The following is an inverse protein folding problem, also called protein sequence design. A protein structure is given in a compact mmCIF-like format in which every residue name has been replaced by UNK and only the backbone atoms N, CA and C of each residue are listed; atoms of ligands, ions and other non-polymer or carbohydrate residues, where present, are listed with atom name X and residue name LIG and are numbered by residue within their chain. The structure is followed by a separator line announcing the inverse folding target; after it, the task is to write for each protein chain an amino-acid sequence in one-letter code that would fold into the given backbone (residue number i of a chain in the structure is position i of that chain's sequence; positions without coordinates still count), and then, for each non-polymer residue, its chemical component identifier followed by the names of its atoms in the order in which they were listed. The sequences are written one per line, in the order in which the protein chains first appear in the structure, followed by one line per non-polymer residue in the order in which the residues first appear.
data_IF_646914029619
#
_entry.id   IF_646914029619
#
_cell.length_a   1.000
_cell.length_b   1.000
_cell.length_c   1.000
_cell.angle_alpha   90.00
_cell.angle_beta   90.00
_cell.angle_gamma   90.00
#
_symmetry.space_group_name_H-M   'P 1'
#
loop_
_entity.id
_entity.type
_entity.pdbx_description
1 polymer ?
#
# COMPACT_ATOMS: atom_id res chain seq x y z
N UNK A 1 5.99 3.75 16.01
CA UNK A 1 5.64 4.22 14.48
C UNK A 1 6.30 5.44 14.28
N UNK A 2 7.03 6.23 13.05
CA UNK A 2 7.04 7.52 12.64
C UNK A 2 5.81 7.82 12.29
N UNK A 3 5.67 9.38 12.52
CA UNK A 3 4.70 10.23 11.58
C UNK A 3 3.01 10.12 12.66
N UNK A 4 3.13 9.37 13.84
CA UNK A 4 2.13 9.70 14.74
C UNK A 4 2.43 10.86 15.65
N UNK A 5 1.27 11.70 15.94
CA UNK A 5 1.37 13.38 16.81
C UNK A 5 1.80 12.26 18.34
N UNK A 6 2.57 12.82 18.57
CA UNK A 6 3.09 12.82 20.73
C UNK A 6 2.41 13.80 21.43
N UNK A 7 1.78 12.93 21.70
CA UNK A 7 0.76 13.42 23.22
C UNK A 7 1.32 12.80 24.57
N UNK A 8 1.55 14.22 25.38
CA UNK A 8 2.24 14.01 26.82
C UNK A 8 0.57 13.82 27.85
N UNK A 9 0.94 12.42 28.15
CA UNK A 9 -0.44 11.83 29.13
C UNK A 9 -0.09 12.99 30.86
N UNK A 10 -0.98 13.94 31.38
CA UNK A 10 -0.32 13.81 32.64
C UNK A 10 -0.69 12.79 33.80
N UNK A 11 -1.55 12.21 33.31
CA UNK A 11 -2.10 10.66 34.19
C UNK A 11 -2.54 9.63 33.30
N UNK A 12 -2.11 8.20 34.00
CA UNK A 12 -1.82 6.89 33.48
C UNK A 12 -3.75 7.05 32.66
N UNK A 13 -4.55 7.53 33.43
CA UNK A 13 -6.42 7.34 32.68
C UNK A 13 -6.25 8.10 31.27
N UNK A 14 -5.80 8.59 30.40
CA UNK A 14 -5.20 10.04 29.46
C UNK A 14 -4.88 9.14 28.50
N UNK A 15 -3.98 8.18 28.75
CA UNK A 15 -3.04 7.39 27.82
C UNK A 15 -4.41 6.80 26.77
N UNK A 16 -5.78 6.11 27.30
CA UNK A 16 -6.18 5.08 27.07
C UNK A 16 -7.31 6.45 25.91
N UNK A 17 -7.31 7.19 26.05
CA UNK A 17 -7.81 8.31 24.89
C UNK A 17 -7.54 8.70 23.59
N UNK A 18 -5.84 8.90 23.72
CA UNK A 18 -4.94 9.06 22.97
C UNK A 18 -4.54 8.30 22.43
N UNK A 19 -4.84 7.03 22.46
CA UNK A 19 -4.76 6.21 21.42
C UNK A 19 -5.73 5.62 21.15
N UNK A 20 -7.16 5.89 21.32
CA UNK A 20 -8.38 5.99 20.75
C UNK A 20 -8.35 7.11 19.55
N UNK A 21 -7.93 8.53 19.79
CA UNK A 21 -7.61 9.40 18.58
C UNK A 21 -6.84 8.97 17.41
N UNK A 22 -5.69 8.35 18.46
CA UNK A 22 -4.60 8.03 17.11
C UNK A 22 -4.96 6.86 16.05
N UNK A 23 -6.06 5.74 17.10
CA UNK A 23 -6.46 4.55 16.30
C UNK A 23 -7.71 5.31 15.04
N UNK A 24 -8.26 6.54 15.60
CA UNK A 24 -9.36 7.00 14.59
C UNK A 24 -9.14 7.61 13.59
N UNK A 25 -7.73 8.24 13.44
CA UNK A 25 -6.95 9.12 12.68
C UNK A 25 -6.43 7.77 11.47
N UNK A 26 -5.80 6.57 11.71
CA UNK A 26 -5.79 5.66 10.94
C UNK A 26 -6.89 5.04 10.28
N UNK A 27 -7.41 4.81 10.98
CA UNK A 27 -9.30 4.36 10.81
C UNK A 27 -9.61 4.93 9.54
N UNK A 28 -9.61 6.38 9.27
CA UNK A 28 -10.75 7.30 8.93
C UNK A 28 -9.35 6.96 7.11
N UNK A 29 -8.08 7.27 7.07
CA UNK A 29 -7.05 6.87 6.08
C UNK A 29 -7.67 5.53 5.63
N UNK A 30 -7.51 4.29 6.70
CA UNK A 30 -7.84 2.93 5.88
C UNK A 30 -9.14 2.85 4.89
N UNK A 31 -10.22 3.36 5.91
CA UNK A 31 -11.78 3.49 5.60
C UNK A 31 -12.21 4.65 3.82
N UNK A 32 -11.27 5.23 3.46
CA UNK A 32 -11.05 6.14 2.41
C UNK A 32 -10.84 4.38 1.25
N UNK A 33 -9.91 3.71 1.86
CA UNK A 33 -8.65 3.26 0.57
C UNK A 33 -10.04 1.77 0.27
N UNK A 34 -10.74 1.50 1.47
CA UNK A 34 -11.25 -0.21 1.05
C UNK A 34 -12.58 0.10 0.43
N UNK A 35 -13.12 1.58 -0.24
CA UNK A 35 -13.96 1.84 -0.74
C UNK A 35 -13.97 0.71 -2.62
N UNK A 36 -12.76 0.40 -3.07
CA UNK A 36 -12.57 0.11 -4.22
C UNK A 36 -12.58 -1.45 -4.34
N UNK A 37 -13.24 -1.88 -5.06
CA UNK A 37 -12.94 -3.63 -4.89
C UNK A 37 -12.19 -4.22 -6.45
N UNK A 38 -10.84 -3.29 -6.46
CA UNK A 38 -10.38 -3.33 -7.40
C UNK A 38 -8.99 -1.83 -7.46
N UNK A 39 -7.71 -2.79 -7.47
CA UNK A 39 -6.79 -1.83 -7.45
C UNK A 39 -5.35 -2.00 -6.80
N UNK A 40 -4.47 -1.68 -6.24
CA UNK A 40 -2.94 -2.01 -5.72
C UNK A 40 -2.89 -2.38 -4.87
N UNK A 41 -2.16 -3.04 -4.57
CA UNK A 41 -1.86 -3.20 -2.42
C UNK A 41 -0.72 -2.46 -2.21
N UNK A 42 -0.94 -1.22 -1.10
CA UNK A 42 -0.28 -0.87 -0.54
C UNK A 42 0.58 -0.78 0.43
N UNK A 43 1.80 -0.74 0.91
CA UNK A 43 2.62 -1.09 1.77
C UNK A 43 4.03 0.25 2.17
N UNK A 44 3.55 0.79 3.53
CA UNK A 44 4.76 2.03 3.85
C UNK A 44 5.34 1.54 5.61
N UNK A 45 6.27 2.48 5.53
CA UNK A 45 6.89 2.33 7.03
C UNK A 45 6.03 2.89 8.21
N UNK A 46 5.33 4.21 7.84
CA UNK A 46 4.53 4.75 8.47
C UNK A 46 3.33 5.82 7.70
N UNK A 47 2.56 5.94 9.40
CA UNK A 47 1.32 6.45 8.57
C UNK A 47 1.32 7.37 7.34
N UNK A 48 2.21 8.64 7.96
CA UNK A 48 2.53 10.19 6.97
C UNK A 48 2.73 9.61 5.74
N UNK A 49 3.91 8.85 5.46
CA UNK A 49 4.46 7.96 4.32
C UNK A 49 3.29 7.01 3.76
N UNK A 50 2.20 6.77 4.42
CA UNK A 50 1.28 6.18 3.52
C UNK A 50 0.22 7.35 2.57
N UNK A 51 0.09 8.20 3.77
CA UNK A 51 -1.04 9.29 3.32
C UNK A 51 -0.57 9.60 2.14
N UNK A 52 1.41 10.31 2.40
CA UNK A 52 1.62 11.28 0.68
C UNK A 52 1.32 10.36 -0.37
N UNK A 53 1.82 8.52 -0.49
CA UNK A 53 1.70 7.59 -1.26
C UNK A 53 0.29 7.53 -2.01
N UNK A 54 -0.65 7.34 -0.66
CA UNK A 54 -2.30 7.55 -1.16
C UNK A 54 -2.47 8.86 -1.76
N UNK A 55 -2.52 9.99 -1.62
CA UNK A 55 -3.01 11.65 -1.75
C UNK A 55 -2.17 10.98 -3.12
N UNK A 56 -1.30 11.04 -3.78
CA UNK A 56 0.02 10.95 -5.03
C UNK A 56 -1.22 9.80 -6.34
N UNK A 57 -1.25 8.82 -5.38
CA UNK A 57 -2.22 7.78 -6.12
C UNK A 57 -3.70 8.21 -6.45
N UNK A 58 -4.59 8.82 -5.76
CA UNK A 58 -5.31 9.40 -6.18
C UNK A 58 -5.42 11.05 -7.68
N UNK A 59 -4.05 11.65 -7.13
CA UNK A 59 -4.15 12.38 -8.14
C UNK A 59 -4.04 11.66 -9.57
N UNK A 60 -3.07 10.20 -9.59
CA UNK A 60 -2.86 9.50 -10.70
C UNK A 60 -3.87 8.90 -11.02
N UNK A 61 -5.38 8.93 -10.46
CA UNK A 61 -6.61 7.78 -10.67
C UNK A 61 -6.14 6.54 -10.98
N UNK A 62 -4.96 5.60 -9.65
CA UNK A 62 -4.78 4.28 -9.92
C UNK A 62 -5.23 4.06 -8.74
N UNK A 63 -6.54 3.28 -8.86
CA UNK A 63 -7.17 2.98 -7.55
C UNK A 63 -6.59 1.80 -6.56
N UNK A 64 -6.91 1.89 -5.22
CA UNK A 64 -6.31 1.79 -4.06
C UNK A 64 -7.03 0.78 -3.72
N UNK A 65 -7.04 -0.57 -3.24
CA UNK A 65 -7.78 -2.19 -2.66
C UNK A 65 -7.60 -2.24 -1.30
N UNK A 66 -6.38 -2.06 -0.77
CA UNK A 66 -5.88 -2.10 0.19
C UNK A 66 -4.51 -1.31 0.83
N UNK A 67 -4.13 -1.43 2.14
CA UNK A 67 -3.05 -0.97 2.46
C UNK A 67 -2.37 -1.60 3.60
N UNK A 68 -1.58 -1.67 4.11
CA UNK A 68 -0.86 -2.03 5.58
C UNK A 68 0.27 -1.42 5.27
N UNK A 69 1.01 -1.13 6.78
CA UNK A 69 2.46 -0.99 7.61
C UNK A 69 3.15 -1.42 7.80
N UNK A 70 4.36 -1.88 7.48
CA UNK A 70 4.99 -2.53 7.64
C UNK A 70 6.12 -3.53 6.85
N UNK A 71 6.29 -4.77 7.26
CA UNK A 71 7.33 -5.40 6.51
C UNK A 71 6.32 -6.32 5.20
N UNK A 72 6.60 -6.58 3.88
CA UNK A 72 6.14 -7.17 2.52
C UNK A 72 6.02 -8.90 3.73
N UNK A 73 4.64 -9.34 3.62
CA UNK A 73 4.56 -10.42 4.05
C UNK A 73 3.56 -11.56 3.07
N UNK A 74 4.19 -12.64 3.07
CA UNK A 74 3.32 -13.69 2.05
C UNK A 74 1.83 -13.14 2.23
N UNK A 75 0.94 -13.60 3.15
CA UNK A 75 -0.29 -12.71 3.24
C UNK A 75 -0.73 -11.82 2.56
N UNK A 76 0.24 -10.72 2.16
CA UNK A 76 0.02 -9.47 1.67
C UNK A 76 0.07 -10.04 0.09
N UNK A 77 1.01 -10.79 -0.37
CA UNK A 77 1.19 -11.32 -2.08
C UNK A 77 -0.25 -11.88 -1.79
N UNK A 78 -0.74 -13.01 -1.28
CA UNK A 78 -1.93 -13.81 -1.50
C UNK A 78 -3.01 -12.47 -1.34
N UNK A 79 -2.76 -11.75 -1.04
CA UNK A 79 -4.12 -10.17 -1.29
C UNK A 79 -3.95 -9.38 -2.46
N UNK A 80 -2.77 -9.62 -2.87
CA UNK A 80 -2.84 -8.96 -4.05
C UNK A 80 -2.93 -9.78 -5.43
N UNK A 81 -2.86 -11.06 -5.66
CA UNK A 81 -3.06 -12.34 -6.16
C UNK A 81 -4.19 -12.33 -6.68
N UNK A 82 -5.59 -11.71 -5.89
CA UNK A 82 -6.93 -12.36 -5.77
C UNK A 82 -7.16 -11.05 -7.33
N UNK A 83 -6.43 -9.92 -7.30
CA UNK A 83 -6.70 -9.30 -8.69
C UNK A 83 -6.58 -9.61 -10.04
N UNK A 84 -5.06 -10.41 -9.84
CA UNK A 84 -5.11 -11.81 -10.96
C UNK A 84 -6.68 -12.33 -11.25
N UNK A 85 -7.07 -12.96 -10.40
CA UNK A 85 -8.31 -13.72 -10.30
C UNK A 85 -9.24 -13.59 -11.04
N UNK A 86 -9.42 -11.72 -10.31
CA UNK A 86 -10.62 -11.13 -10.56
C UNK A 86 -10.46 -10.79 -12.19
N UNK A 87 -9.96 -11.02 -12.95
CA UNK A 87 -8.97 -10.65 -14.79
C UNK A 87 -8.91 -9.14 -14.07
N UNK A 88 -7.89 -8.45 -13.50
CA UNK A 88 -7.52 -7.12 -13.23
C UNK A 88 -5.74 -7.97 -13.04
N UNK A 89 -5.14 -8.06 -13.87
CA UNK A 89 -4.01 -8.51 -13.76
C UNK A 89 -3.09 -7.45 -13.96
N UNK A 90 -2.85 -6.37 -14.55
CA UNK A 90 -2.83 -4.87 -14.31
C UNK A 90 -2.71 -4.71 -12.76
N UNK A 91 -3.70 -4.89 -12.03
CA UNK A 91 -3.32 -4.34 -10.38
C UNK A 91 -2.90 -5.49 -9.60
N UNK A 92 -1.96 -6.82 -10.17
CA UNK A 92 -1.91 -7.93 -9.11
C UNK A 92 -0.60 -6.83 -8.90
N UNK A 93 -0.37 -6.26 -8.24
CA UNK A 93 0.79 -5.26 -7.65
C UNK A 93 0.68 -4.80 -6.46
N UNK A 94 2.10 -4.68 -5.65
CA UNK A 94 2.35 -4.84 -4.41
C UNK A 94 3.45 -3.09 -4.32
N UNK A 95 3.24 -1.93 -4.10
CA UNK A 95 3.63 -0.91 -4.23
C UNK A 95 4.28 -1.16 -2.23
N UNK A 96 5.90 -0.99 -2.22
CA UNK A 96 6.54 -0.74 -0.90
C UNK A 96 7.08 0.38 -0.83
N UNK A 97 6.67 1.31 0.09
CA UNK A 97 7.37 2.44 0.40
C UNK A 97 8.38 2.63 1.40
N UNK A 98 9.97 2.23 1.48
CA UNK A 98 10.54 2.50 3.09
C UNK A 98 10.40 0.92 3.70
N UNK A 99 10.00 -0.34 3.07
CA UNK A 99 9.58 -1.20 3.58
C UNK A 99 10.59 -2.68 2.97
N UNK A 100 11.00 -3.33 4.06
CA UNK A 100 11.72 -4.61 3.72
C UNK A 100 10.45 -5.22 3.45
N UNK A 101 11.23 -6.33 2.43
CA UNK A 101 10.34 -7.28 1.52
C UNK A 101 11.06 -8.73 2.11
N UNK A 102 10.01 -9.50 2.74
CA UNK A 102 10.30 -10.99 3.26
C UNK A 102 10.70 -12.00 1.97
N UNK A 103 11.46 -12.70 2.18
CA UNK A 103 12.34 -13.67 1.19
C UNK A 103 10.89 -14.34 1.04
N UNK A 104 10.25 -14.85 2.12
CA UNK A 104 9.27 -15.91 1.24
C UNK A 104 8.23 -14.99 0.49
N UNK A 105 8.28 -13.99 1.30
CA UNK A 105 6.89 -13.02 0.36
C UNK A 105 7.05 -12.95 -1.26
N UNK A 106 8.80 -12.79 -1.42
CA UNK A 106 9.47 -12.47 -2.88
C UNK A 106 9.26 -13.98 -3.73
N UNK A 107 9.66 -14.71 -2.98
CA UNK A 107 9.03 -16.53 -3.60
C UNK A 107 7.89 -16.26 -3.91
N UNK A 108 6.83 -16.03 -3.34
CA UNK A 108 4.87 -16.44 -3.56
C UNK A 108 4.71 -15.14 -4.65
N UNK A 109 5.51 -14.31 -4.27
CA UNK A 109 4.89 -13.19 -5.76
C UNK A 109 5.56 -13.77 -7.36
N UNK A 110 6.54 -14.12 -7.26
CA UNK A 110 7.09 -14.62 -8.76
C UNK A 110 6.37 -16.11 -8.87
N UNK A 111 5.40 -17.13 -7.62
CA UNK A 111 5.09 -18.49 -7.98
C UNK A 111 3.33 -17.31 -8.34
N UNK A 112 2.88 -16.85 -7.89
CA UNK A 112 1.94 -16.03 -7.79
C UNK A 112 1.71 -15.07 -9.03
N UNK A 113 2.47 -14.62 -9.86
CA UNK A 113 3.25 -13.84 -10.87
C UNK A 113 2.30 -12.40 -10.36
N UNK A 114 2.68 -11.77 -8.52
CA UNK A 114 2.24 -10.39 -8.17
C UNK A 114 3.77 -9.95 -8.67
N UNK A 115 3.58 -8.76 -8.92
CA UNK A 115 4.93 -7.79 -9.02
C UNK A 115 5.15 -6.77 -7.63
N UNK A 116 5.82 -6.64 -7.39
CA UNK A 116 6.66 -5.90 -6.17
C UNK A 116 7.50 -4.68 -6.67
N UNK A 117 6.76 -3.72 -6.29
CA UNK A 117 7.95 -2.39 -6.50
C UNK A 117 7.94 -2.01 -4.97
N UNK A 118 9.06 -1.53 -4.88
CA UNK A 118 9.83 -1.00 -3.28
C UNK A 118 11.10 -0.38 -3.54
N UNK A 119 10.70 0.80 -3.18
CA UNK A 119 11.67 2.04 -3.04
C UNK A 119 12.27 2.62 -1.69
N UNK A 120 12.95 2.84 -1.36
CA UNK A 120 13.21 3.99 -0.07
C UNK A 120 13.00 5.32 -0.03
N UNK A 121 12.91 5.71 -1.97
CA UNK A 121 12.64 7.44 -1.77
C UNK A 121 10.89 7.23 -2.79
N UNK A 122 10.22 7.98 -2.79
CA UNK A 122 9.26 8.03 -3.42
C UNK A 122 9.03 7.65 -4.64
N UNK A 123 9.79 8.97 -4.73
CA UNK A 123 9.80 9.30 -6.90
C UNK A 123 10.18 7.90 -7.94
N UNK A 124 11.11 7.24 -7.09
CA UNK A 124 11.26 6.40 -7.89
C UNK A 124 10.67 4.50 -8.03
N UNK A 125 9.63 5.08 -6.53
CA UNK A 125 8.59 3.87 -6.63
C UNK A 125 7.41 3.96 -7.55
N UNK A 126 7.78 6.01 -7.63
CA UNK A 126 6.35 6.02 -8.54
C UNK A 126 6.82 5.84 -10.29
N UNK A 127 7.78 6.21 -10.22
CA UNK A 127 8.53 6.10 -11.67
C UNK A 127 8.55 4.53 -12.48
N UNK A 128 9.06 3.62 -11.08
CA UNK A 128 8.66 2.26 -11.93
C UNK A 128 7.41 1.65 -11.96
N UNK A 129 6.46 1.75 -11.26
CA UNK A 129 5.16 1.47 -11.48
C UNK A 129 4.53 2.51 -12.63
N UNK A 130 4.44 3.53 -12.72
CA UNK A 130 4.38 4.04 -14.10
C UNK A 130 4.64 3.56 -14.73
N UNK A 131 5.76 3.39 -15.31
CA UNK A 131 6.44 2.61 -16.21
C UNK A 131 5.85 1.60 -16.38
N UNK A 132 5.67 0.51 -15.63
CA UNK A 132 4.60 -0.53 -15.44
C UNK A 132 3.51 -0.42 -16.24
N UNK A 133 2.92 0.64 -15.65
CA UNK A 133 1.26 0.60 -15.83
C UNK A 133 0.99 1.11 -17.55
N UNK A 134 1.67 2.13 -17.87
CA UNK A 134 2.07 2.77 -19.11
C UNK A 134 2.30 1.76 -20.07
N UNK A 135 3.06 0.39 -20.07
CA UNK A 135 3.44 -0.52 -20.78
C UNK A 135 2.03 -1.46 -20.87
N UNK A 136 1.42 -1.95 -19.49
CA UNK A 136 0.55 -2.81 -19.62
C UNK A 136 -0.77 -2.07 -20.21
N UNK A 137 -0.89 -0.92 -20.04
CA UNK A 137 -2.06 0.27 -21.27
C UNK A 137 -1.69 -0.05 -22.05
N UNK A 138 -0.82 0.51 -22.66
CA UNK A 138 -0.10 -0.36 -24.22
C UNK A 138 -0.33 -0.98 -24.67
N UNK A 139 -0.04 -2.28 -24.24
CA UNK A 139 -0.37 -3.46 -24.72
C UNK A 139 -1.80 -4.20 -24.43
N UNK A 140 -2.64 -3.56 -23.83
CA UNK A 140 -4.11 -3.59 -23.68
C UNK A 140 -5.02 -2.54 -25.07
N UNK A 141 -4.03 -1.71 -25.29
CA UNK A 141 -4.79 -0.76 -26.48
C UNK A 141 -4.49 -1.41 -27.51
N UNK A 142 -3.35 -2.55 -27.79
CA UNK A 142 -3.48 -3.34 -28.99
C UNK A 142 -3.66 -4.80 -29.21
N UNK A 143 -4.58 -5.02 -27.89
CA UNK A 143 -5.24 -6.38 -28.12
C UNK A 143 -6.58 -6.52 -28.24
#
# INVERSE_FOLDING_TARGET
MAGTSLYVAEKEEDIAELENEVMQEVSFVLKKVEKTNNGVYVMASTLGALEALLAYLEECKIPVFAVSIGTVQKKDIKKASVMREKGFAEFAVVLGFDVKVDAEAEKEAKTLGVKIFSAEIIYHLFDQFTSYFQQVKQSKKWA
#
